data_IF_597467782782
#
_entry.id   IF_597467782782
#
_cell.length_a   1.000
_cell.length_b   1.000
_cell.length_c   1.000
_cell.angle_alpha   90.00
_cell.angle_beta   90.00
_cell.angle_gamma   90.00
#
_symmetry.space_group_name_H-M   'P 1'
#
loop_
_entity.id
_entity.type
_entity.pdbx_description
1 polymer ?
#
# COMPACT_ATOMS: atom_id res chain seq x y z
N UNK A 1 -23.04 3.53 -16.65
CA UNK A 1 -22.64 2.49 -15.39
C UNK A 1 -21.55 1.58 -16.19
N UNK A 2 -20.19 1.90 -16.43
CA UNK A 2 -18.97 0.45 -17.13
C UNK A 2 -19.12 -0.12 -15.94
N UNK A 3 -19.60 -1.50 -15.90
CA UNK A 3 -19.29 -2.55 -15.43
C UNK A 3 -18.66 -3.47 -16.07
N UNK A 4 -17.57 -3.21 -16.69
CA UNK A 4 -16.40 -3.84 -16.88
C UNK A 4 -15.08 -3.84 -16.01
N UNK A 5 -15.77 -4.36 -15.15
CA UNK A 5 -14.90 -4.52 -14.39
C UNK A 5 -13.82 -5.48 -14.52
N UNK A 6 -12.72 -5.64 -15.02
CA UNK A 6 -11.89 -7.02 -15.04
C UNK A 6 -11.45 -7.56 -13.35
N UNK A 7 -12.10 -8.69 -13.91
CA UNK A 7 -11.84 -9.80 -12.65
C UNK A 7 -10.56 -10.53 -13.00
N UNK A 8 -9.13 -10.48 -12.53
CA UNK A 8 -7.81 -11.52 -13.26
C UNK A 8 -8.45 -12.74 -12.96
N UNK A 9 -8.79 -13.77 -14.03
CA UNK A 9 -8.95 -15.42 -13.77
C UNK A 9 -7.59 -15.85 -13.67
N UNK A 10 -7.37 -16.31 -12.29
CA UNK A 10 -5.86 -17.22 -12.16
C UNK A 10 -6.48 -18.71 -13.48
N UNK A 11 -4.90 -19.53 -13.78
CA UNK A 11 -5.07 -19.99 -14.48
C UNK A 11 -4.15 -20.86 -13.52
N UNK A 12 -4.55 -21.93 -12.96
CA UNK A 12 -3.10 -22.75 -12.44
C UNK A 12 -2.20 -23.58 -13.35
N UNK A 13 -1.06 -23.76 -13.03
CA UNK A 13 -0.01 -24.37 -14.11
C UNK A 13 -0.07 -25.68 -13.95
N UNK A 14 -0.35 -26.52 -13.98
CA UNK A 14 -0.27 -27.68 -13.68
C UNK A 14 -0.88 -28.40 -15.07
N UNK A 15 0.16 -29.92 -15.16
CA UNK A 15 0.46 -30.59 -16.51
C UNK A 15 -1.00 -31.29 -16.69
N UNK A 16 -2.02 -31.82 -16.02
CA UNK A 16 -2.85 -32.50 -16.21
C UNK A 16 -4.34 -31.26 -16.24
N UNK A 17 -4.80 -31.42 -17.39
CA UNK A 17 -6.31 -30.67 -17.69
C UNK A 17 -7.04 -30.75 -16.47
N UNK A 18 -7.25 -31.95 -15.98
CA UNK A 18 -8.51 -32.24 -14.94
C UNK A 18 -7.94 -31.19 -13.68
N UNK A 19 -7.19 -31.62 -13.11
CA UNK A 19 -5.98 -30.60 -11.91
C UNK A 19 -6.33 -29.03 -12.01
N UNK A 20 -5.94 -28.95 -13.35
CA UNK A 20 -5.88 -27.52 -13.75
C UNK A 20 -6.85 -26.26 -13.49
N UNK A 21 -8.16 -27.18 -14.61
CA UNK A 21 -8.96 -27.10 -13.91
C UNK A 21 -9.93 -26.74 -12.64
N UNK A 22 -9.56 -28.18 -11.83
CA UNK A 22 -10.29 -27.91 -10.39
C UNK A 22 -9.68 -26.66 -9.81
N UNK A 23 -8.51 -26.77 -9.50
CA UNK A 23 -6.86 -25.82 -9.35
C UNK A 23 -7.50 -24.25 -9.39
N UNK A 24 -8.17 -24.36 -10.73
CA UNK A 24 -8.42 -22.70 -11.32
C UNK A 24 -9.58 -22.31 -10.59
N UNK A 25 -10.78 -23.03 -10.35
CA UNK A 25 -11.73 -22.82 -9.92
C UNK A 25 -11.98 -22.62 -8.68
N UNK A 26 -10.75 -23.48 -8.02
CA UNK A 26 -10.78 -23.33 -6.10
C UNK A 26 -9.87 -21.31 -5.88
N UNK A 27 -8.79 -21.51 -6.72
CA UNK A 27 -7.94 -20.35 -6.34
C UNK A 27 -9.00 -19.00 -6.76
N UNK A 28 -9.26 -19.11 -8.18
CA UNK A 28 -10.73 -18.03 -8.24
C UNK A 28 -11.87 -17.74 -7.30
N UNK A 29 -12.35 -18.88 -6.61
CA UNK A 29 -13.49 -18.40 -5.80
C UNK A 29 -13.06 -18.49 -4.72
N UNK A 30 -11.83 -18.62 -3.81
CA UNK A 30 -11.04 -18.13 -3.10
C UNK A 30 -10.82 -16.53 -2.75
N UNK A 31 -10.00 -16.61 -4.44
CA UNK A 31 -10.09 -14.81 -4.50
C UNK A 31 -10.95 -14.15 -4.48
N UNK A 32 -12.22 -14.48 -5.31
CA UNK A 32 -13.64 -13.58 -4.71
C UNK A 32 -14.10 -13.71 -3.77
N UNK A 33 -13.74 -14.46 -2.85
CA UNK A 33 -14.30 -14.19 -1.31
C UNK A 33 -13.35 -13.02 -0.81
N UNK A 34 -12.33 -12.92 -1.26
CA UNK A 34 -11.31 -11.81 -0.64
C UNK A 34 -12.04 -10.56 -1.26
N UNK A 35 -11.71 -10.91 -2.49
CA UNK A 35 -12.06 -9.37 -3.20
C UNK A 35 -13.52 -8.82 -2.77
N UNK A 36 -14.71 -9.52 -2.61
CA UNK A 36 -16.08 -9.11 -2.07
C UNK A 36 -15.74 -8.61 -0.41
N UNK A 37 -15.22 -9.49 0.66
CA UNK A 37 -15.17 -9.12 1.59
C UNK A 37 -13.91 -8.10 2.11
N UNK A 38 -13.32 -7.73 1.30
CA UNK A 38 -12.40 -6.51 1.62
C UNK A 38 -12.60 -5.36 0.86
N UNK A 39 -14.14 -5.39 0.07
CA UNK A 39 -14.65 -4.23 -0.46
C UNK A 39 -13.96 -3.84 -1.66
N UNK A 40 -12.86 -4.47 -2.44
CA UNK A 40 -11.86 -4.68 -3.07
C UNK A 40 -11.91 -3.44 -4.45
N UNK A 41 -13.46 -3.73 -5.01
CA UNK A 41 -13.38 -2.89 -5.83
C UNK A 41 -13.78 -1.17 -5.97
N UNK A 42 -14.16 -1.06 -4.57
CA UNK A 42 -14.56 0.47 -4.03
C UNK A 42 -13.05 1.42 -3.59
N UNK A 43 -12.15 0.11 -3.56
CA UNK A 43 -10.50 0.78 -3.39
C UNK A 43 -9.86 1.29 -4.07
N UNK A 44 -9.98 0.05 -5.11
CA UNK A 44 -9.36 0.10 -6.52
C UNK A 44 -9.69 1.39 -7.39
N UNK A 45 -11.24 1.43 -7.34
CA UNK A 45 -11.56 2.74 -8.45
C UNK A 45 -11.17 3.65 -7.59
N UNK A 46 -10.54 3.99 -6.19
CA UNK A 46 -10.18 5.46 -5.49
C UNK A 46 -8.53 4.92 -5.98
N UNK A 47 -8.24 4.43 -6.29
CA UNK A 47 -6.78 3.85 -6.21
C UNK A 47 -6.43 4.58 -7.54
N UNK A 48 -7.27 4.13 -8.80
CA UNK A 48 -7.47 4.62 -10.14
C UNK A 48 -8.06 6.08 -10.22
N UNK A 49 -8.55 6.37 -9.35
CA UNK A 49 -8.54 8.35 -9.03
C UNK A 49 -7.21 8.53 -8.97
N UNK A 50 -6.77 8.37 -7.92
CA UNK A 50 -5.33 9.04 -7.57
C UNK A 50 -4.30 8.90 -8.58
N UNK A 51 -4.69 7.47 -9.34
CA UNK A 51 -3.42 7.60 -10.33
C UNK A 51 -4.18 8.25 -11.54
N UNK A 52 -5.46 8.75 -12.12
CA UNK A 52 -5.68 9.79 -12.65
C UNK A 52 -4.87 11.11 -12.43
N UNK A 53 -5.13 11.31 -11.01
CA UNK A 53 -5.18 13.28 -10.21
C UNK A 53 -3.36 13.49 -10.42
N UNK A 54 -2.83 12.55 -9.69
CA UNK A 54 -1.12 12.85 -9.16
C UNK A 54 -0.09 11.74 -9.90
N UNK A 55 -0.93 10.25 -10.78
CA UNK A 55 0.35 10.10 -11.58
C UNK A 55 0.51 8.73 -10.61
N UNK A 56 -0.06 8.20 -9.41
CA UNK A 56 0.40 7.19 -8.56
C UNK A 56 -1.37 6.85 -8.21
N UNK A 57 -1.45 5.64 -7.83
CA UNK A 57 -2.39 5.10 -6.73
C UNK A 57 -1.51 4.15 -5.62
N UNK A 58 -2.09 3.93 -3.92
CA UNK A 58 -1.43 3.09 -3.50
C UNK A 58 -2.55 2.40 -2.37
N UNK A 59 -2.32 0.91 -2.35
CA UNK A 59 -3.22 0.74 -1.58
C UNK A 59 -2.05 -0.49 -0.60
N UNK A 60 -2.49 -0.68 0.82
CA UNK A 60 -2.05 -1.40 1.29
C UNK A 60 -2.49 -2.90 2.06
N UNK A 61 -2.16 -3.84 2.00
CA UNK A 61 -2.74 -5.14 2.30
C UNK A 61 -2.27 -5.60 3.86
N UNK A 62 -3.09 -6.21 4.94
CA UNK A 62 -2.69 -5.90 6.27
C UNK A 62 -4.06 -7.23 5.91
N UNK A 63 -3.50 -8.21 6.91
CA UNK A 63 -4.00 -8.85 7.94
C UNK A 63 -4.68 -7.95 9.31
N UNK A 64 -6.57 -8.30 9.17
CA UNK A 64 -7.05 -7.41 10.67
C UNK A 64 -7.61 -9.00 11.02
N UNK A 65 -7.37 -8.95 12.44
CA UNK A 65 -7.78 -9.98 13.39
C UNK A 65 -8.71 -9.41 14.14
N UNK A 66 -9.07 -7.82 13.99
CA UNK A 66 -10.29 -7.47 14.73
C UNK A 66 -11.66 -7.93 14.53
N UNK A 67 -13.06 -8.12 15.38
CA UNK A 67 -13.73 -8.81 15.09
C UNK A 67 -14.68 -7.14 14.33
N UNK A 68 -14.71 -6.17 14.98
CA UNK A 68 -15.51 -4.77 15.06
C UNK A 68 -15.69 -4.27 13.71
N UNK A 69 -14.72 -4.93 12.53
CA UNK A 69 -14.86 -4.50 11.16
C UNK A 69 -14.59 -5.48 10.08
N UNK A 70 -14.20 -7.04 10.78
CA UNK A 70 -14.42 -8.24 10.04
C UNK A 70 -15.55 -8.92 9.76
N UNK A 71 -15.41 -9.42 8.75
CA UNK A 71 -16.96 -10.69 8.24
C UNK A 71 -16.52 -11.89 9.06
N UNK A 72 -15.73 -12.13 9.75
CA UNK A 72 -15.33 -12.98 10.39
C UNK A 72 -15.43 -12.83 12.11
N UNK A 73 -16.50 -13.78 12.97
CA UNK A 73 -16.62 -13.10 13.93
C UNK A 73 -16.19 -14.26 15.43
N UNK A 74 -15.19 -15.21 14.69
CA UNK A 74 -13.99 -16.15 15.16
C UNK A 74 -12.73 -15.83 15.02
N UNK A 75 -13.09 -14.39 14.58
CA UNK A 75 -11.01 -13.68 14.88
C UNK A 75 -10.26 -14.43 14.10
N UNK A 76 -10.22 -15.48 13.14
CA UNK A 76 -9.19 -16.33 12.63
C UNK A 76 -8.24 -15.87 12.07
N UNK A 77 -8.39 -13.93 11.32
CA UNK A 77 -7.84 -13.47 10.26
C UNK A 77 -8.39 -13.18 9.16
N UNK A 78 -8.61 -11.56 8.73
CA UNK A 78 -9.04 -11.68 7.32
C UNK A 78 -8.08 -10.63 6.69
N UNK A 79 -8.32 -10.58 5.32
CA UNK A 79 -7.05 -9.60 4.42
C UNK A 79 -8.22 -9.38 4.24
N UNK A 80 -7.33 -7.61 4.57
CA UNK A 80 -8.00 -6.02 4.86
C UNK A 80 -7.47 -5.75 3.28
N UNK A 81 -7.52 -4.44 2.49
CA UNK A 81 -7.33 -3.59 1.95
C UNK A 81 -7.70 -2.25 2.23
N UNK A 82 -6.37 -1.34 2.21
CA UNK A 82 -6.99 0.01 3.13
C UNK A 82 -6.37 0.98 1.70
N UNK A 83 -7.23 1.69 1.52
CA UNK A 83 -6.94 3.04 0.57
C UNK A 83 -5.93 3.96 1.25
N UNK A 84 -4.51 4.07 0.49
CA UNK A 84 -3.51 4.79 1.00
C UNK A 84 -3.78 6.25 0.20
N UNK A 85 -3.87 7.29 1.28
CA UNK A 85 -3.70 8.86 0.57
C UNK A 85 -2.08 8.67 -0.18
N UNK A 86 -2.16 9.35 -1.38
CA UNK A 86 -0.65 9.45 -2.22
C UNK A 86 0.35 10.01 -1.29
N UNK A 87 0.01 10.99 -0.59
CA UNK A 87 0.89 12.44 -0.06
C UNK A 87 1.67 11.26 1.36
N UNK A 88 0.73 10.43 1.65
CA UNK A 88 1.38 9.79 2.79
C UNK A 88 2.61 8.22 2.76
N UNK A 89 3.04 8.55 2.02
CA UNK A 89 3.55 7.44 1.13
C UNK A 89 4.86 8.05 0.33
N UNK A 90 6.20 7.19 0.99
CA UNK A 90 7.43 7.20 0.42
C UNK A 90 8.01 5.99 -0.54
N UNK A 91 9.08 5.88 -1.05
CA UNK A 91 9.67 5.15 -1.87
C UNK A 91 11.06 5.69 -1.79
N UNK A 92 11.74 4.49 -2.49
CA UNK A 92 13.03 4.63 -3.04
C UNK A 92 13.18 5.42 -4.25
N UNK A 93 13.83 7.16 -4.13
CA UNK A 93 14.10 7.86 -5.11
C UNK A 93 14.36 7.08 -6.41
N UNK A 94 15.57 5.86 -6.19
CA UNK A 94 15.99 5.13 -7.43
C UNK A 94 15.03 4.14 -8.52
N UNK A 95 13.99 4.46 -7.64
CA UNK A 95 13.09 3.23 -8.66
C UNK A 95 12.64 3.85 -9.49
N UNK A 96 12.53 3.02 -10.71
CA UNK A 96 13.03 3.64 -11.85
C UNK A 96 11.56 2.93 -12.86
N UNK A 97 11.42 1.48 -12.23
CA UNK A 97 10.27 0.72 -12.81
C UNK A 97 8.94 0.61 -12.50
N UNK A 98 7.91 0.48 -13.53
CA UNK A 98 6.40 0.56 -13.45
C UNK A 98 6.15 0.35 -11.96
N UNK A 99 5.14 0.54 -11.58
CA UNK A 99 4.87 0.15 -9.91
C UNK A 99 5.82 0.05 -9.00
N UNK A 100 6.58 0.11 -9.36
CA UNK A 100 7.84 0.72 -7.87
C UNK A 100 8.15 -0.53 -7.90
N UNK A 101 8.02 -2.07 -8.94
CA UNK A 101 8.94 -3.07 -8.56
C UNK A 101 10.38 -3.55 -8.05
N UNK A 102 11.04 -2.12 -8.49
CA UNK A 102 12.46 -2.25 -8.22
C UNK A 102 12.91 -1.78 -7.15
N UNK A 103 12.06 -0.66 -6.54
CA UNK A 103 12.27 -0.09 -5.42
C UNK A 103 12.94 -1.15 -3.90
N UNK A 104 14.05 -0.47 -3.64
CA UNK A 104 14.46 -1.26 -2.42
C UNK A 104 14.18 -0.62 -1.11
N UNK A 105 13.03 -0.11 -0.63
CA UNK A 105 11.87 0.14 0.38
C UNK A 105 11.09 1.08 -0.21
N UNK A 106 10.19 0.71 0.65
CA UNK A 106 8.50 1.50 0.73
C UNK A 106 7.67 1.93 2.12
N UNK A 107 7.71 3.10 2.12
CA UNK A 107 6.74 3.26 3.78
C UNK A 107 5.71 4.02 3.47
N UNK A 108 4.62 3.95 4.42
CA UNK A 108 3.72 5.24 4.66
C UNK A 108 3.56 5.43 6.15
N UNK A 109 3.26 7.02 6.06
CA UNK A 109 2.63 7.30 7.40
C UNK A 109 1.00 7.03 7.65
N UNK A 110 1.13 6.79 9.08
CA UNK A 110 -0.59 7.21 9.36
C UNK A 110 -0.44 7.61 10.83
N UNK A 111 -1.37 8.66 11.00
CA UNK A 111 -1.29 9.30 12.09
C UNK A 111 -2.74 8.32 12.78
N UNK A 112 -2.18 8.17 14.16
CA UNK A 112 -2.91 7.33 15.08
C UNK A 112 -3.31 8.65 16.17
N UNK A 113 -4.68 8.21 17.30
CA UNK A 113 -4.90 8.60 18.75
C UNK A 113 -4.07 8.21 19.12
N UNK A 114 -3.29 8.59 20.37
CA UNK A 114 -1.92 7.84 21.57
C UNK A 114 -3.00 6.87 22.31
N UNK A 115 -4.21 6.91 23.05
CA UNK A 115 -4.54 5.52 22.96
C UNK A 115 -4.32 4.82 21.96
N UNK A 116 -4.93 4.35 20.56
CA UNK A 116 -5.05 3.48 19.97
C UNK A 116 -3.06 2.96 19.78
N UNK A 117 -2.32 4.02 19.64
CA UNK A 117 -1.16 3.31 19.63
C UNK A 117 -0.53 2.41 20.49
N UNK A 118 -0.93 2.55 21.71
CA UNK A 118 -0.74 2.23 23.27
C UNK A 118 -1.76 0.87 23.28
N UNK A 119 -2.66 0.68 22.70
CA UNK A 119 -4.13 -0.67 22.35
C UNK A 119 -2.47 -1.70 21.39
N UNK A 120 -2.55 -1.07 20.18
CA UNK A 120 -2.11 -2.11 19.31
C UNK A 120 -0.68 -2.33 19.24
N UNK A 121 0.71 -1.76 20.08
CA UNK A 121 1.72 -1.97 20.09
C UNK A 121 2.52 -2.22 21.46
N UNK A 122 1.33 -2.12 22.16
CA UNK A 122 1.64 -2.18 23.83
C UNK A 122 2.89 -2.29 24.66
N UNK A 123 3.75 -1.04 24.11
CA UNK A 123 4.38 -0.39 24.17
C UNK A 123 4.01 0.84 25.30
N UNK A 124 4.58 1.16 26.47
CA UNK A 124 4.45 2.06 27.05
C UNK A 124 5.27 3.61 26.42
N UNK A 125 4.21 4.33 25.97
CA UNK A 125 5.32 5.66 24.94
C UNK A 125 5.42 6.88 25.48
N UNK A 126 6.70 7.12 26.12
CA UNK A 126 6.73 8.10 26.49
C UNK A 126 7.43 9.53 26.07
N UNK A 127 7.75 8.85 24.96
CA UNK A 127 8.64 10.26 23.58
C UNK A 127 8.22 9.39 22.24
N UNK A 128 7.31 10.14 21.67
CA UNK A 128 6.71 10.15 20.03
C UNK A 128 7.17 10.90 20.04
N UNK A 129 7.00 11.03 18.48
CA UNK A 129 6.48 12.46 17.90
C UNK A 129 5.26 12.88 17.73
N UNK A 130 5.24 13.40 18.82
CA UNK A 130 3.78 14.40 18.89
C UNK A 130 3.67 15.26 17.76
N UNK A 131 2.52 14.93 16.69
CA UNK A 131 2.13 16.24 16.00
C UNK A 131 1.46 17.16 16.83
N UNK A 132 1.69 18.09 17.40
CA UNK A 132 0.74 19.35 17.56
C UNK A 132 -0.06 19.84 16.71
N UNK A 133 -1.31 19.20 16.61
CA UNK A 133 -2.05 19.93 15.27
C UNK A 133 -2.89 21.08 15.91
N UNK A 134 -1.99 22.09 15.75
CA UNK A 134 -2.37 23.50 16.24
C UNK A 134 -3.70 23.82 15.03
N UNK A 135 -4.57 24.51 15.98
CA UNK A 135 -5.73 24.73 15.29
C UNK A 135 -5.71 26.47 14.94
N UNK A 136 -4.79 27.08 14.33
CA UNK A 136 -4.74 28.14 13.55
C UNK A 136 -6.12 28.44 13.22
N UNK A 137 -7.12 29.66 13.46
CA UNK A 137 -8.29 30.15 13.02
C UNK A 137 -8.02 30.99 11.39
N UNK A 138 -6.63 31.52 11.31
CA UNK A 138 -5.59 31.69 10.46
C UNK A 138 -5.67 30.82 9.14
N UNK A 139 -6.03 31.47 7.54
CA UNK A 139 -5.31 30.60 6.75
C UNK A 139 -3.94 31.02 6.53
N UNK A 140 -2.77 30.40 7.23
CA UNK A 140 -1.63 30.66 6.79
C UNK A 140 -1.80 29.95 5.52
N UNK A 141 -1.46 30.94 4.27
CA UNK A 141 -1.04 30.77 2.90
C UNK A 141 0.98 30.88 3.18
N UNK A 142 1.03 29.39 3.19
CA UNK A 142 2.73 29.74 2.99
C UNK A 142 2.68 30.07 1.57
N UNK A 143 3.95 31.41 1.49
CA UNK A 143 4.71 31.54 0.40
C UNK A 143 5.01 30.93 -0.55
N UNK A 144 4.82 29.92 -1.21
CA UNK A 144 5.72 28.58 -1.43
C UNK A 144 4.12 27.91 -2.18
N UNK A 145 3.08 28.16 -1.72
CA UNK A 145 1.72 27.39 -2.54
C UNK A 145 1.81 25.48 -2.11
N UNK A 146 2.73 25.23 -1.11
CA UNK A 146 2.31 24.48 -0.93
C UNK A 146 1.16 24.09 0.36
N UNK A 147 0.30 23.39 -0.15
CA UNK A 147 -1.10 23.18 0.94
C UNK A 147 -0.64 22.02 1.93
N UNK A 148 0.33 22.76 2.91
CA UNK A 148 0.26 21.39 4.34
C UNK A 148 -0.71 21.20 4.06
N UNK A 149 -1.54 20.09 4.36
CA UNK A 149 -2.69 19.06 4.52
C UNK A 149 -3.09 20.24 5.97
N UNK A 150 -3.82 21.37 5.80
CA UNK A 150 -5.73 21.27 6.65
C UNK A 150 -6.10 20.09 5.77
N UNK A 151 -6.38 19.18 6.88
CA UNK A 151 -7.59 18.35 6.43
C UNK A 151 -8.58 19.44 6.91
N UNK A 152 -9.60 19.88 5.61
CA UNK A 152 -11.05 20.64 5.64
C UNK A 152 -11.74 19.50 6.24
N UNK A 153 -11.95 19.90 7.67
CA UNK A 153 -13.04 19.61 8.49
C UNK A 153 -13.77 20.34 8.91
N UNK A 154 -14.40 20.82 8.02
CA UNK A 154 -15.91 21.52 8.37
C UNK A 154 -16.35 20.48 9.46
N UNK A 155 -16.49 21.53 10.46
CA UNK A 155 -17.16 21.00 11.41
C UNK A 155 -17.11 19.80 12.65
N UNK A 156 -15.79 19.34 13.20
CA UNK A 156 -15.84 18.85 14.21
C UNK A 156 -15.25 20.27 15.38
N UNK A 157 -16.06 20.23 15.92
CA UNK A 157 -16.17 20.23 17.40
C UNK A 157 -15.61 19.61 18.72
N UNK A 158 -14.59 19.78 18.35
CA UNK A 158 -14.03 18.46 19.78
C UNK A 158 -12.38 18.52 20.15
N UNK A 159 -11.98 18.67 20.86
CA UNK A 159 -11.04 18.42 22.23
C UNK A 159 -8.89 18.22 21.07
N UNK A 160 -8.44 19.01 22.11
CA UNK A 160 -7.00 18.60 21.87
C UNK A 160 -6.17 17.31 21.72
N UNK A 161 -7.05 16.42 21.11
CA UNK A 161 -6.51 14.75 20.86
C UNK A 161 -5.44 15.17 20.67
N UNK A 162 -3.98 14.33 21.20
CA UNK A 162 -2.90 14.26 20.69
C UNK A 162 -2.55 13.21 19.50
N UNK A 163 -2.10 13.63 18.49
CA UNK A 163 -2.08 12.77 17.39
C UNK A 163 -0.82 12.37 17.53
N UNK A 164 -0.40 11.08 16.84
CA UNK A 164 0.80 10.23 17.25
C UNK A 164 0.91 10.11 16.16
N UNK A 165 2.26 10.15 15.21
CA UNK A 165 2.35 9.51 13.82
C UNK A 165 3.38 8.30 14.12
N UNK A 166 2.86 7.77 13.04
CA UNK A 166 3.46 6.36 13.12
C UNK A 166 3.72 6.09 11.58
N UNK A 167 4.80 5.48 11.40
CA UNK A 167 5.98 5.17 10.33
C UNK A 167 5.99 3.44 9.53
N UNK A 168 4.89 3.00 8.95
CA UNK A 168 5.05 1.51 8.81
C UNK A 168 6.47 1.24 7.24
N UNK A 169 7.49 1.01 7.99
CA UNK A 169 8.63 1.23 6.52
C UNK A 169 8.59 -0.38 6.38
N UNK A 170 9.27 -0.76 5.37
CA UNK A 170 8.86 -2.02 4.34
C UNK A 170 10.47 -2.17 3.31
N UNK A 171 11.13 -2.93 3.86
CA UNK A 171 12.32 -2.90 2.95
C UNK A 171 13.09 -4.74 2.67
N UNK A 172 13.54 -5.20 1.50
CA UNK A 172 14.34 -5.59 1.76
C UNK A 172 15.32 -6.28 1.53
N UNK A 173 16.11 -7.29 2.03
CA UNK A 173 17.72 -7.58 1.89
C UNK A 173 17.58 -9.16 2.10
N UNK A 174 18.87 -9.17 0.89
CA UNK A 174 19.53 -10.77 0.79
C UNK A 174 19.76 -11.97 1.68
N UNK A 175 19.21 -12.67 1.63
CA UNK A 175 19.16 -14.04 2.69
C UNK A 175 19.59 -15.11 1.79
N UNK A 176 20.64 -16.12 2.45
CA UNK A 176 21.09 -17.37 2.08
C UNK A 176 20.16 -18.34 1.89
N UNK A 177 19.50 -18.95 1.62
CA UNK A 177 18.54 -20.32 1.13
C UNK A 177 19.32 -21.32 0.95
N UNK A 178 18.81 -22.73 0.98
CA UNK A 178 19.44 -23.57 0.68
C UNK A 178 17.98 -24.55 -0.34
N UNK A 179 18.31 -24.90 -1.41
CA UNK A 179 17.24 -25.53 -2.07
C UNK A 179 18.29 -26.94 -2.34
N UNK A 180 17.60 -28.25 -1.26
CA UNK A 180 17.42 -29.21 -1.69
C UNK A 180 16.48 -30.03 -1.73
N UNK A 181 17.33 -31.27 -2.28
CA UNK A 181 16.16 -32.63 -2.99
C UNK A 181 15.61 -32.95 -1.76
N UNK A 182 14.26 -33.68 -2.02
CA UNK A 182 13.61 -33.46 -0.96
C UNK A 182 14.34 -35.43 -0.71
N UNK A 183 14.96 -35.13 1.12
CA UNK A 183 15.02 -36.45 1.51
C UNK A 183 14.14 -37.87 1.45
N UNK A 184 12.93 -37.16 1.87
CA UNK A 184 12.10 -38.58 1.96
C UNK A 184 11.93 -39.32 0.78
N UNK A 185 12.68 -38.47 -0.83
CA UNK A 185 12.65 -39.81 -2.00
C UNK A 185 14.01 -40.83 -1.86
N UNK A 186 15.20 -40.62 -0.44
CA UNK A 186 16.52 -40.69 -0.67
C UNK A 186 15.93 -42.16 0.32
N UNK A 187 14.50 -42.26 1.27
CA UNK A 187 14.33 -43.39 2.24
C UNK A 187 13.99 -44.69 1.35
N UNK A 188 15.36 -45.56 1.87
CA UNK A 188 14.95 -46.99 1.74
C UNK A 188 14.09 -47.32 2.01
N UNK A 189 13.36 -47.40 3.36
CA UNK A 189 12.39 -47.51 4.20
C UNK A 189 11.71 -46.90 4.69
N UNK A 190 9.73 -47.29 4.87
CA UNK A 190 8.91 -46.74 4.85
C UNK A 190 9.34 -46.23 6.40
N UNK A 191 9.98 -46.88 7.49
CA UNK A 191 10.05 -46.10 8.72
C UNK A 191 11.26 -44.76 8.88
N UNK A 192 11.96 -44.99 8.09
CA UNK A 192 13.29 -44.15 7.64
C UNK A 192 12.36 -42.87 7.09
N UNK A 193 11.46 -43.31 6.23
CA UNK A 193 10.69 -41.99 5.58
C UNK A 193 9.87 -41.51 6.61
N UNK A 194 9.23 -41.45 7.51
CA UNK A 194 8.39 -42.06 8.57
C UNK A 194 9.54 -40.61 9.57
N UNK A 195 10.69 -41.47 9.72
CA UNK A 195 11.55 -40.28 10.47
C UNK A 195 12.03 -39.31 10.36
N UNK A 196 12.43 -39.67 8.58
CA UNK A 196 12.78 -37.99 8.37
C UNK A 196 11.57 -37.12 7.68
N UNK A 197 10.07 -37.25 8.09
CA UNK A 197 9.21 -36.62 8.12
C UNK A 197 9.04 -36.28 9.26
N UNK A 198 9.35 -37.01 10.41
CA UNK A 198 9.53 -36.34 11.70
C UNK A 198 10.15 -35.63 11.97
N UNK A 199 11.21 -35.56 11.80
CA UNK A 199 12.38 -34.59 11.86
C UNK A 199 12.12 -33.37 11.36
N UNK A 200 11.61 -33.46 9.79
CA UNK A 200 11.62 -32.07 9.24
C UNK A 200 10.23 -31.61 9.74
N UNK A 201 9.55 -32.32 10.33
CA UNK A 201 8.36 -31.53 11.32
C UNK A 201 8.78 -30.71 12.32
N UNK A 202 9.56 -32.14 12.98
CA UNK A 202 10.19 -30.94 14.56
C UNK A 202 10.89 -29.87 13.99
N UNK A 203 11.89 -29.87 12.90
CA UNK A 203 12.45 -28.45 12.79
C UNK A 203 11.92 -27.53 12.38
N UNK A 204 10.39 -27.65 11.80
CA UNK A 204 9.40 -26.66 11.58
C UNK A 204 8.72 -26.20 12.95
N UNK A 205 8.32 -27.23 14.38
CA UNK A 205 7.76 -26.83 14.98
C UNK A 205 8.83 -26.18 16.25
N UNK A 206 10.00 -26.76 16.52
CA UNK A 206 11.05 -26.06 17.50
C UNK A 206 11.19 -24.43 17.09
N UNK A 207 11.44 -23.91 15.61
CA UNK A 207 11.32 -22.66 15.62
C UNK A 207 10.40 -21.74 14.73
N UNK A 208 9.07 -22.14 15.19
CA UNK A 208 8.04 -22.04 15.32
C UNK A 208 7.46 -20.90 16.17
N UNK A 209 8.08 -20.60 17.47
CA UNK A 209 7.55 -19.77 18.50
C UNK A 209 7.89 -18.48 18.17
N UNK A 210 8.78 -18.59 17.12
CA UNK A 210 9.13 -16.82 16.40
C UNK A 210 8.60 -16.96 15.05
N UNK A 211 7.84 -16.58 15.05
CA UNK A 211 7.34 -15.55 13.43
C UNK A 211 7.23 -15.99 12.24
N UNK A 212 7.75 -17.42 11.35
CA UNK A 212 7.93 -17.65 10.31
C UNK A 212 7.10 -18.74 9.91
N UNK A 213 5.99 -18.44 10.61
CA UNK A 213 4.34 -19.48 9.01
C UNK A 213 5.05 -19.51 7.61
N UNK A 214 5.27 -18.51 6.98
CA UNK A 214 5.64 -18.25 5.74
C UNK A 214 6.46 -19.48 4.65
N UNK A 215 7.35 -19.84 5.58
CA UNK A 215 7.91 -20.98 5.18
C UNK A 215 7.81 -22.19 5.29
N UNK A 216 6.72 -22.73 5.69
CA UNK A 216 6.15 -24.55 5.85
C UNK A 216 6.49 -25.02 4.87
N UNK A 217 7.33 -25.84 5.19
CA UNK A 217 8.01 -26.78 4.26
C UNK A 217 6.91 -27.91 3.96
N UNK A 218 6.83 -27.75 2.48
CA UNK A 218 5.53 -28.43 1.86
C UNK A 218 6.44 -30.20 1.67
N UNK A 219 6.10 -31.50 2.49
CA UNK A 219 6.91 -32.51 2.25
C UNK A 219 6.65 -33.08 1.37
N UNK A 220 5.45 -33.29 0.57
CA UNK A 220 5.31 -33.67 -0.58
C UNK A 220 5.98 -32.97 -2.02
N UNK A 221 6.70 -31.52 -1.74
CA UNK A 221 7.40 -30.73 -3.03
C UNK A 221 8.66 -31.76 -3.16
N UNK A 222 9.01 -32.02 -4.27
CA UNK A 222 9.91 -32.59 -5.09
C UNK A 222 11.40 -32.09 -4.22
N UNK A 223 11.79 -30.33 -3.91
CA UNK A 223 12.75 -29.73 -3.04
C UNK A 223 12.31 -28.99 -2.33
N UNK A 224 12.80 -28.89 -1.08
CA UNK A 224 12.84 -28.03 -0.16
C UNK A 224 13.64 -26.74 0.04
N UNK A 225 13.04 -25.83 -0.09
CA UNK A 225 13.36 -24.51 0.73
C UNK A 225 13.65 -24.08 1.80
N UNK A 226 15.06 -24.25 2.25
CA UNK A 226 15.46 -23.89 3.49
C UNK A 226 16.09 -23.05 3.85
N UNK A 227 16.14 -21.72 5.19
CA UNK A 227 16.94 -21.04 5.60
C UNK A 227 18.37 -21.74 6.29
N UNK A 228 19.36 -21.00 6.33
CA UNK A 228 20.64 -21.86 6.48
C UNK A 228 20.63 -22.77 8.14
N UNK A 229 19.64 -22.17 9.11
CA UNK A 229 19.49 -22.57 10.19
C UNK A 229 18.41 -23.88 10.23
N UNK A 230 17.72 -24.14 9.66
CA UNK A 230 16.77 -25.44 8.91
C UNK A 230 17.32 -26.05 8.16
N UNK A 231 18.51 -25.77 7.51
CA UNK A 231 19.21 -26.17 6.74
C UNK A 231 20.12 -27.46 7.09
N UNK A 232 21.10 -26.72 8.29
CA UNK A 232 22.22 -27.18 9.51
C UNK A 232 21.02 -28.09 10.13
N UNK A 233 20.20 -27.36 10.77
CA UNK A 233 19.13 -28.55 11.69
C UNK A 233 18.53 -30.21 10.99
N UNK A 234 18.62 -30.05 9.64
CA UNK A 234 17.83 -31.03 8.59
C UNK A 234 19.04 -31.86 8.29
N UNK A 235 20.36 -31.38 7.98
CA UNK A 235 21.62 -31.84 7.25
C UNK A 235 22.37 -32.38 8.32
N UNK A 236 22.35 -32.30 10.34
CA UNK A 236 22.81 -32.90 11.39
C UNK A 236 22.03 -34.40 11.24
N UNK A 237 20.58 -34.02 10.56
CA UNK A 237 19.64 -35.44 10.63
C UNK A 237 19.86 -36.58 9.98
N UNK A 238 19.99 -36.05 8.59
CA UNK A 238 20.54 -36.82 7.56
C UNK A 238 21.89 -37.37 8.07
N UNK A 239 22.93 -36.85 8.08
CA UNK A 239 24.11 -37.38 8.60
C UNK A 239 24.08 -38.72 9.69
N UNK A 240 22.83 -38.36 10.29
CA UNK A 240 22.99 -39.57 11.74
C UNK A 240 21.87 -40.76 10.53
N UNK A 241 21.86 -40.46 9.04
CA UNK A 241 20.80 -41.75 8.60
C UNK A 241 21.22 -41.59 7.47
N UNK A 242 22.98 -41.25 7.02
CA UNK A 242 23.38 -41.81 6.15
C UNK A 242 23.08 -41.24 4.80
N UNK A 243 22.42 -40.48 5.04
CA UNK A 243 21.58 -39.94 3.59
C UNK A 243 22.30 -38.45 3.05
N UNK A 244 23.21 -38.18 2.24
CA UNK A 244 23.60 -37.28 1.61
C UNK A 244 22.84 -36.33 0.30
N UNK A 245 21.85 -35.68 0.54
CA UNK A 245 20.99 -34.76 -0.26
C UNK A 245 21.85 -33.77 -0.96
N UNK A 246 21.67 -33.87 -2.58
CA UNK A 246 22.17 -32.79 -3.59
C UNK A 246 21.36 -31.64 -3.44
N UNK A 247 22.28 -30.38 -3.00
CA UNK A 247 21.77 -28.98 -2.66
C UNK A 247 22.74 -27.95 -3.48
N UNK A 248 21.65 -26.76 -3.52
CA UNK A 248 22.48 -25.59 -3.90
C UNK A 248 21.64 -24.71 -3.30
N UNK A 249 22.88 -23.94 -3.29
CA UNK A 249 22.93 -22.24 -2.25
C UNK A 249 22.44 -21.22 -2.87
N UNK A 250 21.62 -20.24 -2.74
CA UNK A 250 21.42 -19.27 -3.31
C UNK A 250 20.71 -17.85 -2.67
N UNK A 251 20.97 -16.70 -2.90
CA UNK A 251 20.19 -15.50 -2.35
C UNK A 251 19.29 -15.46 -2.64
N UNK A 252 18.24 -15.45 -1.79
CA UNK A 252 16.41 -14.72 -2.06
C UNK A 252 16.09 -13.38 -1.40
N UNK A 253 15.63 -12.59 -1.81
CA UNK A 253 14.92 -11.52 -1.19
C UNK A 253 14.11 -11.81 -0.11
N UNK A 254 14.00 -11.42 1.05
CA UNK A 254 13.48 -11.45 2.10
C UNK A 254 12.53 -9.93 2.68
N UNK A 255 11.33 -9.38 2.93
CA UNK A 255 10.73 -8.70 2.75
C UNK A 255 10.35 -8.40 4.25
N UNK A 256 10.76 -7.05 4.96
CA UNK A 256 10.75 -7.01 6.55
C UNK A 256 10.39 -5.66 6.50
N UNK A 257 9.38 -5.69 7.56
CA UNK A 257 8.63 -4.32 8.09
C UNK A 257 8.57 -3.90 9.77
N UNK A 258 9.46 -2.84 9.71
CA UNK A 258 9.51 -1.90 10.71
C UNK A 258 8.27 -0.87 11.24
N UNK A 259 7.78 -0.82 12.18
CA UNK A 259 6.86 0.40 12.40
C UNK A 259 7.41 0.82 13.70
N UNK A 260 7.84 2.33 12.83
CA UNK A 260 8.84 3.20 13.62
C UNK A 260 7.43 4.36 14.34
N UNK A 261 8.00 5.58 15.46
CA UNK A 261 7.43 6.84 15.43
C UNK A 261 8.57 7.62 16.12
N UNK A 262 8.62 8.61 15.60
CA UNK A 262 10.13 8.98 15.82
C UNK A 262 11.18 7.94 15.57
N UNK A 263 12.34 8.44 16.90
CA UNK A 263 13.65 7.73 17.04
C UNK A 263 12.92 6.34 17.78
N UNK A 264 11.95 5.94 18.11
CA UNK A 264 11.55 4.96 18.53
C UNK A 264 10.79 3.44 17.23
N UNK A 265 11.89 2.18 17.18
CA UNK A 265 11.59 0.79 17.15
C UNK A 265 10.30 0.79 17.66
N UNK A 266 8.80 0.66 17.43
CA UNK A 266 7.47 0.06 17.88
C UNK A 266 7.42 -2.08 17.65
N UNK A 267 7.95 -1.93 16.46
CA UNK A 267 7.65 -3.17 16.05
C UNK A 267 8.54 -3.32 15.08
N UNK A 268 9.23 -4.77 14.71
CA UNK A 268 10.07 -5.41 13.55
C UNK A 268 9.82 -6.27 13.53
N UNK A 269 9.24 -6.75 12.49
CA UNK A 269 8.56 -8.53 11.91
C UNK A 269 9.36 -8.43 10.17
N UNK A 270 8.81 -9.93 9.98
CA UNK A 270 8.80 -10.60 8.34
C UNK A 270 7.51 -9.89 8.39
N UNK A 271 7.80 -10.07 7.28
CA UNK A 271 6.54 -9.44 6.13
C UNK A 271 5.37 -10.46 5.93
N UNK A 272 4.02 -10.51 5.99
CA UNK A 272 3.44 -11.42 6.05
C UNK A 272 3.41 -12.09 4.55
N UNK A 273 3.48 -11.14 3.67
CA UNK A 273 3.75 -11.85 2.35
C UNK A 273 5.64 -11.73 2.12
N UNK A 274 6.21 -12.68 1.52
CA UNK A 274 7.02 -12.81 1.02
C UNK A 274 7.59 -12.23 -0.39
N UNK A 275 6.59 -12.47 -1.40
CA UNK A 275 7.19 -12.15 -2.67
C UNK A 275 7.12 -10.42 -3.58
N UNK A 276 6.66 -9.47 -2.54
CA UNK A 276 6.88 -8.27 -2.45
C UNK A 276 6.58 -7.34 -1.16
N UNK A 277 6.12 -6.20 -1.42
CA UNK A 277 6.12 -5.66 0.02
C UNK A 277 4.30 -5.61 -0.20
N UNK A 278 3.87 -5.23 0.79
CA UNK A 278 2.39 -5.34 1.08
C UNK A 278 1.94 -3.87 0.73
N UNK A 279 2.32 -2.81 0.83
CA UNK A 279 2.12 -1.43 0.33
C UNK A 279 2.22 -1.89 -1.14
N UNK A 280 1.09 -1.83 -2.25
CA UNK A 280 1.09 -1.88 -3.64
C UNK A 280 1.28 -0.31 -4.44
N UNK A 281 1.55 -0.17 -5.75
CA UNK A 281 1.78 1.05 -6.32
C UNK A 281 0.97 0.60 -7.50
N UNK A 282 0.49 1.64 -8.39
CA UNK A 282 -0.24 1.63 -9.20
C UNK A 282 0.38 2.68 -9.68
N UNK A 283 1.18 2.82 -11.22
CA UNK A 283 1.90 3.90 -11.86
C UNK A 283 1.37 4.74 -12.76
N UNK A 284 1.28 5.90 -13.63
CA UNK A 284 0.66 6.46 -14.73
C UNK A 284 1.99 6.70 -15.21
N UNK A 285 2.23 7.97 -16.22
CA UNK A 285 2.82 7.98 -16.82
C UNK A 285 4.54 8.73 -16.03
N UNK A 286 5.43 8.67 -16.55
CA UNK A 286 6.54 9.02 -15.69
C UNK A 286 7.56 9.96 -16.57
N UNK A 287 7.80 10.77 -16.38
CA UNK A 287 9.39 11.85 -16.94
C UNK A 287 10.13 10.87 -16.44
N UNK A 288 11.07 10.45 -17.49
CA UNK A 288 12.65 10.03 -17.86
C UNK A 288 13.26 11.21 -17.05
N UNK A 289 13.22 12.37 -17.88
CA UNK A 289 14.10 13.34 -16.94
C UNK A 289 14.37 13.73 -15.68
N UNK A 290 13.17 14.03 -15.14
CA UNK A 290 13.05 14.74 -13.70
C UNK A 290 12.33 13.37 -12.50
N UNK A 291 12.21 11.87 -13.19
CA UNK A 291 11.70 10.87 -13.13
C UNK A 291 10.15 11.12 -12.09
N UNK A 292 9.55 12.15 -12.11
CA UNK A 292 8.62 12.41 -11.76
C UNK A 292 7.33 11.96 -12.20
N UNK A 293 6.63 10.98 -11.88
CA UNK A 293 5.54 10.62 -11.57
C UNK A 293 4.01 11.50 -12.19
N UNK A 294 3.74 11.54 -13.00
CA UNK A 294 2.19 12.64 -13.33
C UNK A 294 1.05 11.77 -13.88
N UNK A 295 -0.08 12.24 -13.16
CA UNK A 295 -1.67 12.18 -14.08
C UNK A 295 -1.83 13.18 -15.00
N UNK A 296 -3.15 12.69 -15.57
CA UNK A 296 -3.63 13.55 -16.36
C UNK A 296 -4.27 14.70 -16.29
N UNK A 297 -4.34 14.60 -15.03
CA UNK A 297 -5.07 16.30 -14.28
C UNK A 297 -4.27 17.40 -13.92
N UNK A 298 -2.87 16.61 -14.16
CA UNK A 298 -1.42 17.78 -13.78
C UNK A 298 -1.62 17.99 -15.40
N UNK A 299 -1.64 17.88 -16.23
CA UNK A 299 -1.59 18.31 -17.72
C UNK A 299 -2.71 19.08 -17.77
N UNK A 300 -4.27 19.10 -16.97
CA UNK A 300 -5.25 19.93 -17.28
C UNK A 300 -4.90 21.20 -16.58
N UNK A 301 -3.70 21.67 -15.61
CA UNK A 301 -4.49 22.14 -14.68
C UNK A 301 -4.17 23.42 -14.99
N UNK A 302 -3.37 23.39 -15.70
CA UNK A 302 -2.16 25.01 -16.64
C UNK A 302 -3.84 25.61 -17.54
N UNK A 303 -4.46 24.56 -18.66
CA UNK A 303 -5.23 25.26 -19.56
C UNK A 303 -6.72 25.69 -18.31
N UNK A 304 -6.89 24.69 -17.43
CA UNK A 304 -8.10 24.98 -16.14
C UNK A 304 -7.95 26.41 -15.70
N UNK A 305 -6.52 26.83 -15.59
CA UNK A 305 -6.25 28.26 -14.55
C UNK A 305 -6.39 29.23 -15.77
N UNK A 306 -5.97 28.95 -16.91
CA UNK A 306 -5.94 30.04 -17.83
C UNK A 306 -7.59 30.17 -18.04
N UNK A 307 -8.56 29.09 -18.59
CA UNK A 307 -10.04 29.32 -18.60
C UNK A 307 -10.57 30.11 -17.46
N UNK A 308 -10.19 29.78 -16.24
CA UNK A 308 -10.90 30.29 -14.73
C UNK A 308 -9.87 31.90 -14.92
N UNK A 309 -9.46 32.31 -15.10
CA UNK A 309 -8.89 33.42 -15.29
C UNK A 309 -8.83 34.14 -16.48
N UNK A 310 -9.51 33.75 -17.70
CA UNK A 310 -9.79 34.67 -18.22
C UNK A 310 -11.28 35.09 -18.19
N UNK A 311 -12.33 33.98 -17.87
CA UNK A 311 -13.76 33.86 -17.36
C UNK A 311 -13.47 35.17 -16.38
N UNK A 312 -13.01 34.86 -14.92
CA UNK A 312 -12.81 36.22 -13.95
C UNK A 312 -12.30 37.36 -14.33
N UNK A 313 -11.65 38.07 -15.45
CA UNK A 313 -11.12 39.10 -16.20
C UNK A 313 -12.61 39.48 -16.94
N UNK A 314 -13.08 38.56 -17.90
CA UNK A 314 -14.31 38.72 -18.86
C UNK A 314 -15.30 39.40 -17.82
N UNK A 315 -15.96 39.04 -16.31
CA UNK A 315 -16.67 39.18 -15.54
C UNK A 315 -16.66 40.32 -15.11
N UNK A 316 -15.07 41.01 -14.56
CA UNK A 316 -14.43 42.04 -13.95
C UNK A 316 -14.97 43.25 -15.19
N UNK A 317 -13.97 43.20 -15.90
CA UNK A 317 -14.27 43.85 -16.96
C UNK A 317 -15.93 43.96 -17.33
N UNK A 318 -17.00 43.11 -17.26
CA UNK A 318 -18.15 43.63 -17.85
C UNK A 318 -18.65 44.25 -16.02
N UNK A 319 -18.57 43.88 -15.09
CA UNK A 319 -18.91 44.13 -13.99
C UNK A 319 -18.50 45.61 -13.75
N UNK A 320 -17.24 46.56 -13.95
CA UNK A 320 -16.89 47.58 -14.18
C UNK A 320 -16.40 48.41 -15.46
N UNK A 321 -17.06 48.05 -16.58
CA UNK A 321 -17.72 48.43 -17.41
C UNK A 321 -19.47 49.56 -16.86
N UNK A 322 -18.98 50.61 -16.82
CA UNK A 322 -19.91 52.00 -16.97
C UNK A 322 -20.72 51.51 -18.01
N UNK A 323 -21.95 51.64 -17.77
CA UNK A 323 -23.05 51.30 -18.87
C UNK A 323 -22.59 52.71 -19.86
N UNK A 324 -22.99 52.36 -20.85
CA UNK A 324 -22.53 53.56 -21.89
C UNK A 324 -23.54 54.21 -22.25
N UNK A 325 -22.70 55.29 -21.46
CA UNK A 325 -23.86 56.67 -21.28
C UNK A 325 -22.97 57.57 -22.48
N UNK A 326 -24.16 58.53 -22.50
CA UNK A 326 -23.59 59.48 -23.88
C UNK A 326 -23.22 60.78 -22.87
N UNK A 327 -21.85 60.90 -23.28
CA UNK A 327 -21.06 62.04 -22.53
C UNK A 327 -21.21 63.26 -22.86
N UNK A 328 -22.64 64.13 -22.27
CA UNK A 328 -22.84 65.53 -22.97
C UNK A 328 -22.43 66.54 -21.96
N UNK A 329 -22.03 67.51 -22.24
CA UNK A 329 -21.55 68.67 -21.51
C UNK A 329 -23.23 69.17 -21.12
N UNK A 330 -23.02 69.76 -19.73
CA UNK A 330 -24.38 70.32 -19.63
C UNK A 330 -25.09 71.68 -20.08
N UNK A 331 -24.72 72.21 -20.70
CA UNK A 331 -25.23 73.16 -21.55
C UNK A 331 -25.36 72.47 -22.80
N UNK A 332 -25.04 71.63 -23.32
CA UNK A 332 -25.35 71.22 -24.84
C UNK A 332 -26.53 70.60 -25.28
N UNK A 333 -27.39 70.52 -24.56
CA UNK A 333 -29.04 69.89 -24.61
C UNK A 333 -30.07 70.50 -23.76
N UNK A 334 -30.84 70.95 -24.06
CA UNK A 334 -31.92 71.74 -23.50
C UNK A 334 -32.81 70.62 -22.43
N UNK A 335 -32.93 69.35 -22.89
CA UNK A 335 -33.40 68.26 -22.11
C UNK A 335 -32.58 66.98 -21.82
N UNK A 336 -32.55 67.07 -20.99
CA UNK A 336 -31.77 65.23 -20.27
C UNK A 336 -32.95 64.66 -20.44
N UNK A 337 -33.53 64.34 -20.17
CA UNK A 337 -34.87 63.12 -20.09
C UNK A 337 -35.02 62.45 -21.33
N UNK A 338 -35.08 63.35 -22.52
CA UNK A 338 -35.55 62.98 -23.99
C UNK A 338 -34.17 61.86 -24.08
N UNK A 339 -32.88 61.85 -23.62
CA UNK A 339 -31.84 61.47 -23.78
C UNK A 339 -31.66 60.06 -23.26
N UNK A 340 -32.25 60.24 -22.28
CA UNK A 340 -31.85 59.03 -21.01
C UNK A 340 -32.97 58.00 -21.49
N UNK A 341 -34.41 57.97 -22.57
CA UNK A 341 -35.18 57.16 -22.48
C UNK A 341 -35.28 57.14 -24.05
N UNK A 342 -34.49 57.00 -24.93
CA UNK A 342 -33.82 56.84 -26.45
C UNK A 342 -32.47 55.68 -26.04
#
# INVERSE_FOLDING_TARGET
MIQHRRKPECLAAVLSEQDQQIRSEYINSVSDFFRENANFDHIESKQDLHLIMCGYGVVDTDILYDNEHGSDPEGNGEIDIERVDPNDVFWDPTASETNLLDARYVARRKTFSKDDVERLFSTKLDNLEEEELEFSEEYNINREGNYTKRRDLEYVTGTDEKMVVVHKFQWWDYEKFYRVENPIQYAEDEMQAQLIAQAIMRANEIRNEEEDENYRINLDSPFLVLDKYRFNDIMELLERVEIEPEYVEFDKRVYQTAILSGDKLLDSYKNIHQAGFTIKFKTAFRDDITGLLFGLVTLMREPAKYNTKALTEILRSLANATKTGLFIEKGATDNIKELEYN
#
